data_IF_022499823117
#
_entry.id   IF_022499823117
#
_cell.length_a   1.000
_cell.length_b   1.000
_cell.length_c   1.000
_cell.angle_alpha   90.00
_cell.angle_beta   90.00
_cell.angle_gamma   90.00
#
_symmetry.space_group_name_H-M   'P 1'
#
loop_
_entity.id
_entity.type
_entity.pdbx_description
1 polymer ?
#
# COMPACT_ATOMS: atom_id res chain seq x y z
N UNK A 1 29.82 -44.26 8.49
CA UNK A 1 29.20 -43.79 8.81
C UNK A 1 29.16 -42.59 9.90
N UNK A 2 28.53 -41.48 9.17
CA UNK A 2 28.92 -39.95 9.79
C UNK A 2 27.86 -38.93 9.01
N UNK A 3 26.70 -39.10 9.31
CA UNK A 3 25.58 -38.16 8.96
C UNK A 3 25.82 -36.58 9.84
N UNK A 4 26.27 -35.72 9.17
CA UNK A 4 26.37 -34.61 9.05
C UNK A 4 25.13 -33.79 9.61
N UNK A 5 24.54 -33.68 10.51
CA UNK A 5 24.01 -33.29 11.07
C UNK A 5 23.76 -31.02 11.02
N UNK A 6 23.15 -30.56 10.22
CA UNK A 6 23.60 -29.06 9.97
C UNK A 6 22.85 -28.82 11.56
N UNK A 7 23.26 -28.72 12.80
CA UNK A 7 22.30 -27.87 14.04
C UNK A 7 22.25 -26.70 13.21
N UNK A 8 21.44 -26.15 12.97
CA UNK A 8 21.36 -24.58 13.02
C UNK A 8 21.48 -24.17 14.59
N UNK A 9 22.13 -23.11 14.29
CA UNK A 9 21.91 -22.28 15.99
C UNK A 9 20.77 -21.32 16.23
N UNK A 10 20.46 -21.47 17.43
CA UNK A 10 19.49 -20.79 18.09
C UNK A 10 19.24 -19.00 17.72
N UNK A 11 20.57 -18.42 17.15
CA UNK A 11 20.61 -17.76 16.76
C UNK A 11 20.12 -16.89 14.92
N UNK A 12 20.21 -18.70 14.30
CA UNK A 12 19.85 -18.57 13.10
C UNK A 12 18.02 -18.85 13.04
N UNK A 13 17.91 -19.45 14.08
CA UNK A 13 16.47 -19.87 14.17
C UNK A 13 15.73 -18.93 14.45
N UNK A 14 16.26 -18.10 15.22
CA UNK A 14 15.41 -16.77 15.73
C UNK A 14 15.31 -15.75 14.64
N UNK A 15 16.55 -15.68 13.93
CA UNK A 15 16.49 -15.25 12.35
C UNK A 15 15.60 -15.00 11.63
N UNK A 16 15.78 -16.58 11.51
CA UNK A 16 14.77 -17.15 10.55
C UNK A 16 13.32 -16.40 10.95
N UNK A 17 12.94 -16.32 12.04
CA UNK A 17 11.54 -16.71 12.50
C UNK A 17 11.20 -15.26 12.65
N UNK A 18 12.31 -13.88 13.12
CA UNK A 18 12.39 -12.56 12.56
C UNK A 18 11.81 -12.10 11.31
N UNK A 19 12.63 -12.75 10.43
CA UNK A 19 12.39 -12.78 8.97
C UNK A 19 11.54 -13.37 8.26
N UNK A 20 10.18 -14.65 9.67
CA UNK A 20 8.86 -14.88 9.24
C UNK A 20 8.11 -13.90 9.74
N UNK A 21 8.44 -13.38 10.63
CA UNK A 21 7.48 -12.24 11.31
C UNK A 21 7.42 -11.05 11.00
N UNK A 22 8.31 -10.30 10.16
CA UNK A 22 8.09 -9.27 9.46
C UNK A 22 6.72 -8.77 9.07
N UNK A 23 6.75 -7.33 9.09
CA UNK A 23 5.15 -7.46 8.81
C UNK A 23 5.39 -6.83 7.23
N UNK A 24 3.95 -7.43 6.64
CA UNK A 24 4.28 -7.62 5.10
C UNK A 24 3.62 -5.99 4.28
N UNK A 25 2.76 -5.22 5.48
CA UNK A 25 2.84 -4.20 4.92
C UNK A 25 3.80 -3.10 4.87
N UNK A 26 4.42 -3.25 6.13
CA UNK A 26 6.13 -2.47 6.21
C UNK A 26 7.33 -3.01 5.20
N UNK A 27 7.13 -4.11 4.71
CA UNK A 27 8.04 -4.70 3.77
C UNK A 27 7.53 -4.08 2.05
N UNK A 28 6.32 -4.07 2.32
CA UNK A 28 5.29 -3.55 1.06
C UNK A 28 5.54 -1.73 0.67
N UNK A 29 5.73 -1.06 1.93
CA UNK A 29 5.87 0.46 1.97
C UNK A 29 7.63 0.25 1.54
N UNK A 30 8.54 -0.03 2.44
CA UNK A 30 10.01 0.36 1.55
C UNK A 30 10.11 -0.83 0.57
N UNK A 31 9.05 -1.50 -0.22
CA UNK A 31 9.49 -1.76 -1.68
C UNK A 31 9.10 -0.27 -2.27
N UNK A 32 7.84 -0.05 -2.05
CA UNK A 32 7.25 1.51 -3.00
C UNK A 32 8.12 2.34 -2.87
N UNK A 33 8.66 2.93 -1.88
CA UNK A 33 9.94 3.89 -1.18
C UNK A 33 10.88 3.70 -2.89
N UNK A 34 11.30 2.56 -2.22
CA UNK A 34 12.23 2.01 -3.09
C UNK A 34 12.24 2.57 -5.29
N UNK A 35 10.54 2.09 -5.51
CA UNK A 35 10.62 2.44 -6.46
C UNK A 35 10.16 3.68 -7.06
N UNK A 36 9.35 4.22 -6.13
CA UNK A 36 9.30 5.92 -6.28
C UNK A 36 10.73 6.70 -6.45
N UNK A 37 11.85 6.40 -5.39
CA UNK A 37 12.77 7.07 -5.52
C UNK A 37 13.78 6.48 -6.42
N UNK A 38 13.22 5.83 -7.43
CA UNK A 38 14.33 5.51 -8.43
C UNK A 38 14.99 6.30 -9.32
N UNK A 39 16.21 6.19 -9.56
CA UNK A 39 16.40 7.15 -10.57
C UNK A 39 15.93 7.07 -11.75
N UNK A 40 15.78 5.23 -12.60
CA UNK A 40 15.33 5.24 -13.57
C UNK A 40 13.78 5.58 -13.65
N UNK A 41 12.82 5.49 -12.59
CA UNK A 41 11.64 5.58 -12.71
C UNK A 41 11.04 7.44 -12.52
N UNK A 42 12.19 8.42 -12.58
CA UNK A 42 11.76 9.30 -11.87
C UNK A 42 10.20 10.03 -12.64
N UNK A 43 9.98 9.77 -14.00
CA UNK A 43 9.01 10.28 -14.59
C UNK A 43 7.91 9.21 -14.65
N UNK A 44 8.39 8.31 -14.01
CA UNK A 44 7.13 6.80 -14.65
C UNK A 44 5.96 7.57 -12.95
N UNK A 45 5.05 7.57 -13.40
CA UNK A 45 3.76 7.62 -12.11
C UNK A 45 3.43 5.93 -12.30
N UNK A 46 2.38 5.77 -10.78
CA UNK A 46 2.33 4.75 -10.62
C UNK A 46 1.20 4.55 -10.50
N UNK A 47 0.40 3.41 -10.46
CA UNK A 47 -0.78 2.78 -10.33
C UNK A 47 -0.08 2.26 -8.96
N UNK A 48 -1.45 2.52 -7.93
CA UNK A 48 -0.86 1.60 -6.72
C UNK A 48 -2.44 1.04 -6.62
N UNK A 49 -2.44 -0.62 -6.15
CA UNK A 49 -3.08 -1.15 -5.66
C UNK A 49 -3.26 -1.68 -4.61
N UNK A 50 -4.20 -0.81 -3.68
CA UNK A 50 -4.58 -1.82 -2.38
C UNK A 50 -5.77 -3.05 -2.54
N UNK A 51 -4.95 -4.27 -3.03
CA UNK A 51 -6.01 -5.05 -3.07
C UNK A 51 -5.92 -6.04 -1.16
N UNK A 52 -6.84 -6.89 -1.65
CA UNK A 52 -7.50 -7.91 -0.70
C UNK A 52 -8.40 -6.78 0.79
N UNK A 53 -8.86 -6.10 0.09
CA UNK A 53 -9.87 -5.37 0.89
C UNK A 53 -11.45 -6.00 1.63
N UNK A 54 -11.53 -7.15 1.20
CA UNK A 54 -12.15 -8.11 1.51
C UNK A 54 -11.84 -8.74 2.99
N UNK A 55 -10.35 -9.13 2.92
CA UNK A 55 -9.64 -9.76 3.98
C UNK A 55 -8.91 -8.82 4.90
N UNK A 56 -8.80 -7.22 4.90
CA UNK A 56 -8.65 -6.34 5.40
C UNK A 56 -9.84 -5.99 6.89
N UNK A 57 -11.03 -6.26 5.68
CA UNK A 57 -12.42 -5.83 6.67
C UNK A 57 -12.82 -6.73 7.52
N UNK A 58 -12.80 -7.87 6.96
CA UNK A 58 -12.63 -9.19 8.14
C UNK A 58 -11.51 -9.18 9.33
N UNK A 59 -10.33 -8.87 8.99
CA UNK A 59 -9.38 -8.75 9.87
C UNK A 59 -9.81 -7.29 11.04
N UNK A 60 -10.10 -6.16 10.66
CA UNK A 60 -10.85 -5.19 11.17
C UNK A 60 -11.65 -5.50 12.10
N UNK A 61 -12.66 -5.78 11.32
CA UNK A 61 -13.88 -6.55 12.32
C UNK A 61 -13.68 -7.45 13.31
N UNK A 62 -12.94 -7.99 13.12
CA UNK A 62 -12.82 -9.74 13.99
C UNK A 62 -12.25 -9.30 15.48
N UNK A 63 -11.10 -8.06 15.03
CA UNK A 63 -10.59 -6.95 16.49
C UNK A 63 -9.28 -8.17 16.88
N UNK A 64 -9.34 -8.96 17.02
CA UNK A 64 -7.90 -10.00 17.19
C UNK A 64 -6.46 -9.45 16.98
N UNK A 65 -6.23 -8.56 16.17
CA UNK A 65 -5.02 -8.05 15.49
C UNK A 65 -5.13 -6.39 14.86
N UNK A 66 -4.52 -6.23 16.08
CA UNK A 66 -5.03 -4.32 16.01
C UNK A 66 -3.93 -3.74 15.22
N UNK A 67 -4.22 -2.86 14.31
CA UNK A 67 -3.58 -2.16 13.40
C UNK A 67 -2.14 -1.04 14.21
N UNK A 68 -3.04 -1.10 14.82
CA UNK A 68 -1.90 0.19 16.38
C UNK A 68 -0.56 -0.33 16.84
N UNK A 69 -0.85 -1.56 16.79
CA UNK A 69 0.33 -2.37 17.19
C UNK A 69 1.38 -2.30 16.21
N UNK A 70 1.37 -2.58 14.95
CA UNK A 70 2.25 -2.13 14.28
C UNK A 70 2.58 -1.61 13.27
N UNK A 71 1.72 -0.19 13.40
CA UNK A 71 1.65 1.36 13.56
C UNK A 71 1.04 2.41 14.14
N UNK A 72 1.80 2.64 15.43
CA UNK A 72 0.99 3.71 16.53
C UNK A 72 0.34 4.71 15.90
N UNK A 73 0.94 5.10 15.19
CA UNK A 73 0.14 6.65 14.52
C UNK A 73 -0.68 6.02 14.18
N UNK A 74 -1.50 4.93 13.88
CA UNK A 74 -2.90 4.92 13.37
C UNK A 74 -3.62 5.17 14.46
N UNK A 75 -3.47 4.85 15.88
CA UNK A 75 -4.47 5.39 16.69
C UNK A 75 -4.78 6.74 17.17
N UNK A 76 -3.87 7.66 15.83
CA UNK A 76 -4.38 8.98 16.06
C UNK A 76 -4.63 9.78 14.81
N UNK A 77 -4.71 8.57 13.80
CA UNK A 77 -5.23 8.66 12.86
C UNK A 77 -6.68 8.90 12.55
N UNK A 78 -7.45 9.82 11.66
CA UNK A 78 -8.17 10.21 11.66
C UNK A 78 -8.85 10.41 9.86
N UNK A 79 -9.91 9.59 9.76
CA UNK A 79 -10.48 9.64 8.63
C UNK A 79 -10.75 10.87 7.92
N UNK A 80 -9.99 11.14 6.60
CA UNK A 80 -9.96 12.21 5.99
C UNK A 80 -11.25 12.44 5.48
N UNK A 81 -11.57 13.76 5.01
CA UNK A 81 -12.67 14.43 4.78
C UNK A 81 -13.60 13.78 3.44
N UNK A 82 -12.30 13.83 2.59
CA UNK A 82 -12.55 13.50 0.88
C UNK A 82 -13.00 11.75 0.92
N UNK A 83 -12.69 11.50 1.81
CA UNK A 83 -12.95 10.12 1.98
C UNK A 83 -14.14 9.26 1.41
N UNK A 84 -14.04 8.88 1.11
CA UNK A 84 -16.15 8.20 0.04
C UNK A 84 -15.20 6.64 0.55
N UNK A 85 -16.31 6.12 1.58
CA UNK A 85 -16.80 4.65 1.99
C UNK A 85 -18.01 4.25 1.14
N UNK A 86 -17.71 2.68 1.02
CA UNK A 86 -18.46 2.18 0.09
C UNK A 86 -20.22 1.96 0.89
N UNK A 87 -21.00 2.16 0.05
CA UNK A 87 -22.42 1.93 1.12
C UNK A 87 -22.49 0.56 2.06
N UNK A 88 -22.67 0.91 3.21
CA UNK A 88 -22.76 -0.14 4.37
C UNK A 88 -21.55 -0.64 5.12
N UNK A 89 -20.37 0.27 4.72
CA UNK A 89 -18.98 -0.35 4.66
C UNK A 89 -19.18 0.59 6.72
N UNK A 90 -18.15 -0.54 7.66
CA UNK A 90 -18.03 0.07 8.74
C UNK A 90 -17.05 1.18 8.55
N UNK A 91 -17.20 2.32 9.49
CA UNK A 91 -16.18 3.33 9.70
C UNK A 91 -15.11 2.75 10.12
N UNK A 92 -14.91 1.62 10.77
CA UNK A 92 -13.01 1.44 11.26
C UNK A 92 -12.78 0.90 9.99
N UNK A 93 -13.17 0.08 9.05
CA UNK A 93 -12.68 -0.44 7.70
C UNK A 93 -12.39 0.66 7.01
N UNK A 94 -13.26 1.67 6.91
CA UNK A 94 -12.98 2.73 5.88
C UNK A 94 -11.72 3.58 6.73
N UNK A 95 -11.77 3.86 7.96
CA UNK A 95 -10.57 4.26 8.74
C UNK A 95 -9.33 3.78 8.54
N UNK A 96 -9.34 1.97 8.38
CA UNK A 96 -8.13 1.29 7.86
C UNK A 96 -7.95 1.62 6.83
N UNK A 97 -8.39 1.76 5.64
CA UNK A 97 -8.28 1.27 4.79
C UNK A 97 -7.44 2.77 3.76
N UNK A 98 -8.35 3.68 4.47
CA UNK A 98 -7.62 5.13 4.33
C UNK A 98 -6.10 5.42 4.63
N UNK A 99 -6.14 4.96 6.24
CA UNK A 99 -5.08 4.75 6.85
C UNK A 99 -4.10 4.60 5.86
N UNK A 100 -4.22 2.97 5.30
CA UNK A 100 -3.28 2.22 4.69
C UNK A 100 -2.69 2.68 3.26
N UNK A 101 -3.97 3.61 2.64
CA UNK A 101 -3.28 4.31 1.52
C UNK A 101 -2.39 5.74 1.50
N UNK A 102 -2.97 6.80 3.01
CA UNK A 102 -2.17 7.97 3.67
C UNK A 102 -0.69 7.61 3.67
N UNK A 103 -0.99 6.01 4.24
CA UNK A 103 0.75 5.89 4.40
C UNK A 103 1.68 5.38 3.11
N UNK A 104 1.21 5.24 1.89
CA UNK A 104 1.78 4.76 0.40
C UNK A 104 1.53 6.52 0.49
N UNK A 105 0.73 7.22 0.26
CA UNK A 105 0.82 9.09 -0.27
C UNK A 105 2.01 9.73 0.49
N UNK A 106 1.65 9.32 1.46
CA UNK A 106 3.10 10.33 2.06
C UNK A 106 4.95 10.18 1.52
N UNK A 107 4.68 8.70 1.43
CA UNK A 107 5.73 8.27 0.57
C UNK A 107 5.88 9.29 -0.72
N UNK A 108 4.77 9.44 -1.35
CA UNK A 108 4.76 9.61 -3.08
C UNK A 108 4.93 11.20 -2.69
N UNK A 109 3.90 11.97 -1.57
CA UNK A 109 4.14 12.99 -1.91
C UNK A 109 5.69 14.28 -1.18
N UNK A 110 6.39 13.08 -0.73
CA UNK A 110 7.49 13.65 0.11
C UNK A 110 8.38 14.51 -0.91
N UNK A 111 8.50 13.84 -2.23
CA UNK A 111 9.71 14.44 -2.96
C UNK A 111 9.00 15.77 -3.90
N UNK A 112 7.73 15.90 -4.10
CA UNK A 112 7.57 17.07 -4.36
C UNK A 112 7.83 17.81 -5.62
N UNK A 113 8.63 16.69 -6.49
CA UNK A 113 8.94 17.63 -7.49
C UNK A 113 8.08 17.72 -8.97
N UNK A 114 6.68 16.92 -8.88
CA UNK A 114 5.48 16.74 -9.45
C UNK A 114 6.12 15.89 -10.81
N UNK A 115 6.98 15.46 -11.31
CA UNK A 115 7.20 14.63 -12.15
C UNK A 115 6.69 13.20 -12.75
N UNK A 116 6.05 12.81 -11.59
CA UNK A 116 4.90 11.40 -11.48
C UNK A 116 4.21 11.72 -10.52
N UNK A 117 3.43 10.89 -10.73
CA UNK A 117 2.30 10.82 -9.53
C UNK A 117 2.27 9.39 -9.03
N UNK A 118 1.36 9.20 -7.71
CA UNK A 118 0.40 8.22 -7.46
C UNK A 118 -0.66 8.17 -7.30
N UNK A 119 -1.79 6.95 -7.93
CA UNK A 119 -2.96 6.87 -8.17
C UNK A 119 -3.65 5.20 -7.18
N UNK A 120 -4.24 5.94 -5.92
CA UNK A 120 -4.29 4.52 -5.03
C UNK A 120 -5.73 4.03 -5.42
N UNK A 121 -5.92 3.10 -5.80
CA UNK A 121 -6.73 1.95 -5.88
C UNK A 121 -7.44 1.29 -4.84
N UNK A 122 -8.95 0.96 -4.38
CA UNK A 122 -8.87 -0.53 -3.53
C UNK A 122 -9.29 -1.06 -4.72
N UNK A 123 -8.75 -2.20 -4.10
CA UNK A 123 -9.28 -3.12 -4.89
C UNK A 123 -9.46 -4.83 -4.43
N UNK A 124 -10.11 -5.53 -4.69
CA UNK A 124 -10.29 -6.66 -4.06
C UNK A 124 -10.40 -8.18 -5.86
N UNK A 125 -9.85 -9.06 -5.34
CA UNK A 125 -9.69 -10.06 -6.42
C UNK A 125 -10.99 -10.31 -7.13
N UNK A 126 -11.85 -10.16 -6.48
CA UNK A 126 -13.26 -10.66 -7.06
C UNK A 126 -14.19 -9.39 -7.33
N UNK A 127 -13.95 -8.40 -7.30
CA UNK A 127 -14.70 -6.85 -7.95
C UNK A 127 -14.05 -6.90 -9.06
N UNK A 128 -14.66 -7.42 -10.40
CA UNK A 128 -14.47 -7.53 -11.58
C UNK A 128 -15.08 -6.31 -12.82
N UNK A 129 -15.22 -5.20 -11.64
CA UNK A 129 -15.38 -3.67 -11.97
C UNK A 129 -13.82 -2.76 -11.90
N UNK A 130 -13.47 -3.52 -10.69
CA UNK A 130 -11.72 -2.86 -10.54
C UNK A 130 -10.96 -2.36 -12.01
N UNK A 131 -10.83 -3.32 -13.13
CA UNK A 131 -9.88 -3.43 -14.00
C UNK A 131 -11.06 -1.83 -14.42
N UNK A 132 -11.82 -2.26 -14.78
CA UNK A 132 -12.72 -0.90 -15.45
C UNK A 132 -12.24 0.41 -15.01
N UNK A 133 -12.13 0.41 -13.26
CA UNK A 133 -11.98 1.74 -12.95
C UNK A 133 -10.32 2.38 -13.01
N UNK A 134 -9.39 1.01 -12.83
CA UNK A 134 -7.89 1.58 -13.23
C UNK A 134 -7.67 1.78 -14.74
N UNK A 135 -8.47 1.32 -15.62
CA UNK A 135 -8.58 1.60 -16.98
C UNK A 135 -9.07 3.65 -17.15
N UNK A 136 -10.03 3.63 -16.33
CA UNK A 136 -10.15 5.25 -16.79
C UNK A 136 -9.37 6.01 -15.77
N UNK A 137 -8.39 5.67 -14.80
CA UNK A 137 -7.28 6.41 -14.17
C UNK A 137 -6.11 5.79 -15.07
N UNK A 138 -5.90 5.18 -15.50
CA UNK A 138 -5.02 5.14 -16.88
C UNK A 138 -5.41 6.06 -18.12
N UNK A 139 -6.02 6.66 -18.21
CA UNK A 139 -6.57 7.25 -19.22
C UNK A 139 -6.19 8.76 -18.95
N UNK A 140 -6.89 8.74 -17.60
CA UNK A 140 -6.10 10.18 -16.79
C UNK A 140 -4.89 10.29 -16.66
N UNK A 141 -4.04 9.33 -16.51
CA UNK A 141 -2.50 9.45 -16.32
C UNK A 141 -1.79 10.19 -17.83
N UNK A 142 -1.96 9.26 -19.07
CA UNK A 142 -1.91 9.33 -20.16
C UNK A 142 -2.05 10.87 -20.47
N UNK A 143 -3.45 11.40 -20.02
CA UNK A 143 -4.26 12.76 -20.49
C UNK A 143 -3.13 13.60 -19.81
N UNK A 144 -3.02 13.26 -18.93
CA UNK A 144 -2.04 14.18 -17.69
C UNK A 144 -0.33 14.49 -17.79
N UNK A 145 -0.26 13.30 -18.34
CA UNK A 145 1.30 13.24 -18.97
C UNK A 145 1.55 14.10 -20.56
N UNK A 146 0.38 13.80 -21.07
CA UNK A 146 0.40 14.48 -22.65
C UNK A 146 0.46 16.22 -22.12
N UNK A 147 -0.66 16.43 -21.57
CA UNK A 147 -0.65 18.31 -21.30
C UNK A 147 0.60 18.82 -20.61
N UNK A 148 0.70 17.94 -19.83
CA UNK A 148 2.24 18.40 -19.23
C UNK A 148 3.35 18.41 -20.44
N UNK A 149 3.33 17.28 -21.14
CA UNK A 149 3.86 17.78 -22.57
C UNK A 149 4.05 18.67 -23.07
N UNK A 150 3.16 19.56 -23.25
CA UNK A 150 2.41 20.59 -23.96
C UNK A 150 2.60 22.01 -23.09
N UNK A 151 2.87 21.77 -22.07
CA UNK A 151 3.20 23.11 -21.00
C UNK A 151 1.55 23.87 -20.62
N UNK A 152 0.76 22.79 -20.92
CA UNK A 152 -0.84 23.03 -20.63
C UNK A 152 -1.50 22.73 -18.94
N UNK A 153 -0.45 22.85 -18.32
CA UNK A 153 -0.63 22.49 -16.87
C UNK A 153 -0.22 22.88 -16.04
#
# INVERSE_FOLDING_TARGET
MGCLGNSKTEDQRNEEKAQRETNRLQEALNLFKNIWNNRWLRTISVILFLNKQDLLAEKVLAGKSKIEEYFPEFARYTTPDDAIPEPGEDPRVTRAKYFIRDEFLRISTASGDGRHYCYPHFTCAVDTENIRRVFNDCRDIIQRMHLRQYELL
#
